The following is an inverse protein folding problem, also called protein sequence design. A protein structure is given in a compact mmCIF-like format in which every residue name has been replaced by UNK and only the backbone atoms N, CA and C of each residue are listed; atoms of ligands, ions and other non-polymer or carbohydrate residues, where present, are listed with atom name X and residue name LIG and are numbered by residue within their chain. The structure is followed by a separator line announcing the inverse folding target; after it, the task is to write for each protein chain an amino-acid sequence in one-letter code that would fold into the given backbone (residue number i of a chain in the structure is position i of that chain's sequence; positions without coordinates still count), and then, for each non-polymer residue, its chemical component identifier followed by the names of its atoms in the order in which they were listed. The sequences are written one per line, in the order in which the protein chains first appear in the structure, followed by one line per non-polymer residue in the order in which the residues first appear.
data_IF_183939816353
#
_entry.id   IF_183939816353
#
_cell.length_a   1.000
_cell.length_b   1.000
_cell.length_c   1.000
_cell.angle_alpha   90.00
_cell.angle_beta   90.00
_cell.angle_gamma   90.00
#
_symmetry.space_group_name_H-M   'P 1'
#
loop_
_entity.id
_entity.type
_entity.pdbx_description
1 polymer ?
#
# COMPACT_ATOMS: atom_id res chain seq x y z
N UNK A 1 74.93 -37.16 6.07
CA UNK A 1 74.03 -35.23 6.08
C UNK A 1 73.25 -35.04 5.01
N UNK A 2 72.85 -35.56 4.33
CA UNK A 2 71.99 -35.38 3.08
C UNK A 2 70.65 -35.66 3.17
N UNK A 3 69.79 -35.82 3.86
CA UNK A 3 67.86 -35.68 3.94
C UNK A 3 67.61 -34.81 4.74
N UNK A 4 67.40 -33.87 4.51
CA UNK A 4 66.63 -32.37 5.25
C UNK A 4 66.48 -31.27 4.76
N UNK A 5 66.57 -31.01 3.13
CA UNK A 5 66.48 -29.76 2.67
C UNK A 5 64.84 -29.57 1.61
N UNK A 6 64.40 -30.73 1.55
CA UNK A 6 62.88 -31.07 0.44
C UNK A 6 61.46 -30.51 1.23
N UNK A 7 61.10 -30.44 2.33
CA UNK A 7 59.82 -30.20 2.90
C UNK A 7 59.82 -28.52 2.97
N UNK A 8 60.17 -27.54 2.93
CA UNK A 8 60.45 -26.54 3.15
C UNK A 8 59.60 -25.46 2.08
N UNK A 9 59.25 -25.89 0.99
CA UNK A 9 58.82 -24.87 -0.45
C UNK A 9 57.82 -25.06 -0.77
N UNK A 10 56.83 -25.91 -0.53
CA UNK A 10 55.48 -26.27 -1.24
C UNK A 10 54.46 -25.39 -0.29
N UNK A 11 54.38 -24.50 0.59
CA UNK A 11 53.17 -24.46 1.62
C UNK A 11 53.26 -22.83 1.28
N UNK A 12 54.44 -21.53 0.62
CA UNK A 12 54.03 -20.39 0.29
C UNK A 12 53.38 -20.23 -1.03
N UNK A 13 53.49 -20.99 -2.06
CA UNK A 13 52.88 -20.49 -3.51
C UNK A 13 51.33 -20.68 -2.82
N UNK A 14 50.87 -21.87 -2.19
CA UNK A 14 49.41 -21.24 -2.68
C UNK A 14 48.48 -20.62 -1.43
N UNK A 15 49.30 -20.41 0.14
CA UNK A 15 48.55 -19.37 0.73
C UNK A 15 48.62 -18.21 -0.18
N UNK A 16 49.65 -18.10 -1.02
CA UNK A 16 49.73 -16.48 -1.68
C UNK A 16 48.89 -16.87 -2.66
N UNK A 17 48.21 -17.56 -3.16
CA UNK A 17 47.46 -17.70 -4.72
C UNK A 17 45.99 -17.49 -3.74
N UNK A 18 45.77 -18.20 -2.71
CA UNK A 18 44.23 -17.96 -2.18
C UNK A 18 44.44 -16.68 -1.84
N UNK A 19 45.15 -15.79 -0.98
CA UNK A 19 45.09 -14.36 -0.70
C UNK A 19 44.68 -13.36 -1.57
N UNK A 20 45.24 -13.71 -3.37
CA UNK A 20 44.84 -12.99 -4.18
C UNK A 20 43.39 -13.37 -4.71
N UNK A 21 42.72 -14.07 -4.48
CA UNK A 21 41.75 -15.28 -5.30
C UNK A 21 40.52 -14.10 -3.75
N UNK A 22 40.73 -14.33 -2.80
CA UNK A 22 39.55 -13.73 -1.66
C UNK A 22 39.30 -11.88 -2.20
N UNK A 23 41.06 -11.72 -2.75
CA UNK A 23 40.48 -9.82 -2.72
C UNK A 23 39.69 -9.62 -4.16
N UNK A 24 40.04 -11.02 -5.43
CA UNK A 24 39.27 -10.47 -6.29
C UNK A 24 37.66 -10.77 -6.02
N UNK A 25 37.96 -12.02 -5.59
CA UNK A 25 36.15 -12.26 -4.82
C UNK A 25 35.31 -11.00 -4.21
N UNK A 26 36.08 -10.36 -3.25
CA UNK A 26 35.65 -9.31 -2.67
C UNK A 26 35.59 -7.74 -3.37
N UNK A 27 36.61 -7.94 -4.25
CA UNK A 27 36.64 -6.79 -5.14
C UNK A 27 34.94 -6.77 -6.51
N UNK A 28 34.27 -8.01 -6.54
CA UNK A 28 33.60 -8.51 -7.55
C UNK A 28 32.01 -8.24 -6.95
N UNK A 29 32.36 -8.27 -5.89
CA UNK A 29 31.27 -8.16 -4.76
C UNK A 29 30.84 -6.63 -4.31
N UNK A 30 31.86 -5.97 -3.80
CA UNK A 30 31.85 -4.56 -4.26
C UNK A 30 31.22 -3.85 -5.27
N UNK A 31 32.03 -4.13 -5.76
CA UNK A 31 31.45 -3.56 -7.33
C UNK A 31 30.43 -4.04 -7.72
N UNK A 32 29.67 -4.95 -7.62
CA UNK A 32 28.09 -5.41 -7.73
C UNK A 32 26.83 -4.76 -6.50
N UNK A 33 27.90 -4.58 -5.42
CA UNK A 33 26.82 -3.79 -4.29
C UNK A 33 26.92 -2.42 -4.59
N UNK A 34 27.91 -1.66 -5.36
CA UNK A 34 28.11 -0.03 -5.65
C UNK A 34 27.36 -0.26 -6.97
N UNK A 35 27.00 -1.19 -7.90
CA UNK A 35 26.63 -0.73 -9.09
C UNK A 35 24.49 -1.20 -8.22
N UNK A 36 24.41 -1.83 -7.47
CA UNK A 36 22.65 -2.37 -7.13
C UNK A 36 22.75 -0.61 -6.40
N UNK A 37 23.53 -0.30 -5.92
CA UNK A 37 23.27 1.14 -4.88
C UNK A 37 23.66 2.57 -5.81
N UNK A 38 23.91 2.41 -7.09
CA UNK A 38 23.68 3.53 -7.68
C UNK A 38 22.72 3.41 -8.48
N UNK A 39 21.93 2.13 -9.31
CA UNK A 39 21.35 1.73 -9.63
C UNK A 39 19.65 2.27 -9.07
N UNK A 40 19.51 1.37 -7.87
CA UNK A 40 18.57 2.16 -6.65
C UNK A 40 18.80 3.52 -6.60
N UNK A 41 19.69 4.43 -6.25
CA UNK A 41 19.70 5.38 -6.30
C UNK A 41 19.01 6.54 -7.25
N UNK A 42 19.69 6.04 -8.65
CA UNK A 42 18.87 6.62 -9.36
C UNK A 42 17.21 6.60 -9.57
N UNK A 43 16.29 5.79 -9.42
CA UNK A 43 14.94 5.32 -9.27
C UNK A 43 14.24 5.98 -7.81
N UNK A 44 15.24 5.57 -6.97
CA UNK A 44 14.55 6.33 -5.71
C UNK A 44 14.13 8.32 -6.15
N UNK A 45 15.18 8.35 -6.55
CA UNK A 45 15.52 10.39 -6.83
C UNK A 45 14.84 10.32 -8.04
N UNK A 46 14.50 9.79 -8.77
CA UNK A 46 13.36 10.12 -10.03
C UNK A 46 11.93 9.68 -9.55
N UNK A 47 12.03 8.50 -8.51
CA UNK A 47 10.44 8.91 -7.94
C UNK A 47 10.33 9.63 -6.46
N UNK A 48 11.40 10.56 -6.05
CA UNK A 48 11.35 11.88 -5.43
C UNK A 48 10.90 13.29 -5.81
N UNK A 49 11.47 13.38 -6.95
CA UNK A 49 11.73 14.56 -7.47
C UNK A 49 9.87 15.13 -8.35
N UNK A 50 9.52 13.65 -8.55
CA UNK A 50 7.56 13.82 -8.51
C UNK A 50 7.20 12.54 -8.03
N UNK A 51 6.32 12.85 -7.32
CA UNK A 51 5.96 11.49 -6.92
C UNK A 51 5.08 10.14 -7.91
N UNK A 52 5.91 9.05 -8.01
CA UNK A 52 5.82 8.27 -9.60
C UNK A 52 6.01 7.03 -8.67
N UNK A 53 4.73 6.26 -8.80
CA UNK A 53 5.14 5.02 -8.40
C UNK A 53 5.77 3.88 -9.40
N UNK A 54 5.75 4.65 -10.76
CA UNK A 54 6.20 3.55 -11.89
C UNK A 54 7.68 3.67 -11.38
N UNK A 55 8.44 4.19 -10.67
CA UNK A 55 10.21 4.87 -10.75
C UNK A 55 10.31 3.87 -9.90
N UNK A 56 9.42 3.71 -8.81
CA UNK A 56 9.62 2.68 -7.73
C UNK A 56 9.12 1.03 -8.19
N UNK A 57 8.18 0.87 -9.52
CA UNK A 57 7.92 -0.81 -9.20
C UNK A 57 9.26 -0.47 -10.32
N UNK A 58 9.86 0.35 -11.10
CA UNK A 58 10.93 -0.24 -12.13
C UNK A 58 12.15 -0.35 -10.84
N UNK A 59 12.04 0.19 -10.01
CA UNK A 59 13.42 -0.42 -9.24
C UNK A 59 13.24 -1.69 -8.60
N UNK A 60 11.98 -1.93 -8.05
CA UNK A 60 11.55 -3.23 -7.95
C UNK A 60 11.84 -4.91 -8.92
N UNK A 61 11.45 -4.00 -10.02
CA UNK A 61 11.53 -4.74 -11.20
C UNK A 61 12.80 -5.66 -11.48
N UNK A 62 14.14 -4.53 -11.25
CA UNK A 62 15.35 -4.47 -11.05
C UNK A 62 15.53 -5.11 -10.47
N UNK A 63 15.29 -4.75 -8.84
CA UNK A 63 16.21 -5.59 -7.56
C UNK A 63 15.84 -6.97 -7.61
N UNK A 64 14.02 -7.35 -7.86
CA UNK A 64 13.65 -8.65 -7.67
C UNK A 64 13.65 -9.53 -8.84
N UNK A 65 13.73 -9.32 -10.04
CA UNK A 65 13.87 -9.94 -11.44
C UNK A 65 15.09 -10.01 -11.95
N UNK A 66 15.64 -8.55 -12.74
CA UNK A 66 16.70 -8.64 -13.51
C UNK A 66 18.13 -8.95 -12.43
N UNK A 67 18.13 -8.38 -11.76
CA UNK A 67 18.94 -9.28 -10.39
C UNK A 67 19.73 -10.77 -10.28
N UNK A 68 18.23 -10.70 -9.37
CA UNK A 68 18.41 -12.44 -9.66
C UNK A 68 18.87 -13.57 -10.85
N UNK A 69 18.11 -13.13 -12.00
CA UNK A 69 18.50 -13.34 -13.27
C UNK A 69 20.22 -13.10 -13.50
N UNK A 70 20.57 -11.90 -13.47
CA UNK A 70 21.91 -12.13 -13.33
C UNK A 70 22.85 -12.39 -12.21
N UNK A 71 22.44 -12.54 -11.64
CA UNK A 71 23.47 -13.31 -10.14
C UNK A 71 23.19 -14.99 -10.59
N UNK A 72 22.44 -15.17 -11.08
CA UNK A 72 22.14 -16.71 -11.28
C UNK A 72 23.33 -17.26 -12.90
N UNK A 73 23.30 -16.20 -13.85
CA UNK A 73 23.97 -15.93 -15.02
C UNK A 73 25.59 -16.39 -14.69
N UNK A 74 25.43 -15.10 -12.99
CA UNK A 74 27.43 -15.06 -12.10
C UNK A 74 27.27 -16.31 -11.98
N UNK A 75 26.47 -16.82 -11.36
CA UNK A 75 26.86 -18.34 -10.79
C UNK A 75 27.42 -19.52 -11.78
N UNK A 76 26.70 -19.49 -12.79
CA UNK A 76 26.53 -20.68 -13.78
C UNK A 76 27.97 -20.27 -14.43
N UNK A 77 28.49 -18.89 -14.51
CA UNK A 77 29.55 -18.40 -14.94
C UNK A 77 31.25 -19.27 -14.03
N UNK A 78 30.77 -18.88 -12.47
CA UNK A 78 32.08 -19.20 -11.80
C UNK A 78 31.87 -20.75 -11.57
N UNK A 79 30.61 -21.71 -11.86
CA UNK A 79 30.75 -22.87 -11.88
C UNK A 79 31.65 -23.28 -12.99
N UNK A 80 31.16 -22.93 -14.36
CA UNK A 80 31.96 -23.34 -15.57
C UNK A 80 33.55 -23.11 -15.15
N UNK A 81 33.87 -21.72 -14.99
CA UNK A 81 35.54 -21.81 -14.34
C UNK A 81 35.80 -22.23 -13.53
N UNK A 82 35.12 -23.47 -12.97
CA UNK A 82 35.69 -24.35 -11.56
C UNK A 82 35.50 -25.76 -12.18
N UNK A 83 35.13 -25.81 -13.64
CA UNK A 83 35.60 -26.73 -14.34
C UNK A 83 36.95 -26.76 -15.31
N UNK A 84 36.91 -25.36 -15.65
CA UNK A 84 38.66 -25.16 -16.42
C UNK A 84 39.53 -24.71 -15.87
N UNK A 85 39.39 -24.12 -14.14
CA UNK A 85 40.85 -24.30 -12.88
C UNK A 85 40.87 -24.98 -12.26
N UNK A 86 41.12 -26.10 -12.13
CA UNK A 86 40.86 -27.26 -10.52
C UNK A 86 41.80 -26.63 -9.47
N UNK A 87 42.84 -26.07 -9.76
CA UNK A 87 43.37 -25.48 -8.77
C UNK A 87 42.73 -24.69 -7.83
N UNK A 88 41.26 -23.87 -8.60
CA UNK A 88 40.94 -22.84 -7.36
C UNK A 88 39.62 -23.19 -7.43
N UNK A 89 39.28 -24.36 -8.17
CA UNK A 89 37.91 -25.02 -7.74
C UNK A 89 37.07 -24.84 -6.71
N UNK A 90 37.39 -24.97 -5.75
CA UNK A 90 36.66 -24.50 -4.73
C UNK A 90 36.39 -22.93 -4.15
N UNK A 91 37.09 -22.28 -4.82
CA UNK A 91 36.96 -20.70 -4.26
C UNK A 91 35.53 -20.42 -5.35
N UNK A 92 35.76 -20.99 -6.71
CA UNK A 92 35.14 -20.41 -7.78
C UNK A 92 33.43 -21.11 -7.32
N UNK A 93 33.54 -21.98 -6.72
CA UNK A 93 32.37 -23.37 -6.39
C UNK A 93 32.19 -22.16 -4.91
N UNK A 94 32.50 -21.73 -4.63
CA UNK A 94 31.88 -21.21 -3.55
C UNK A 94 31.21 -19.36 -3.54
N UNK A 95 31.82 -19.26 -4.57
CA UNK A 95 31.20 -17.81 -5.43
C UNK A 95 29.84 -18.16 -5.95
N UNK A 96 29.59 -18.80 -7.01
CA UNK A 96 28.46 -20.04 -7.55
C UNK A 96 27.68 -20.08 -6.53
N UNK A 97 27.83 -20.58 -5.42
CA UNK A 97 26.93 -21.24 -4.47
C UNK A 97 26.39 -19.61 -4.29
N UNK A 98 27.29 -18.27 -3.67
CA UNK A 98 27.13 -17.12 -2.88
C UNK A 98 26.20 -16.70 -3.83
N UNK A 99 26.44 -16.55 -4.97
CA UNK A 99 25.44 -15.95 -6.13
C UNK A 99 24.09 -16.51 -6.21
N UNK A 100 23.92 -17.93 -6.73
CA UNK A 100 22.90 -18.43 -6.46
C UNK A 100 22.15 -18.69 -5.47
N UNK A 101 22.49 -18.55 -4.02
CA UNK A 101 21.84 -18.66 -2.60
C UNK A 101 21.38 -17.40 -3.10
N UNK A 102 22.11 -15.96 -3.24
CA UNK A 102 21.33 -14.66 -2.98
C UNK A 102 20.04 -14.22 -4.15
N UNK A 103 20.20 -15.10 -5.17
CA UNK A 103 19.54 -15.00 -6.55
C UNK A 103 17.63 -15.91 -5.95
N UNK A 104 18.15 -16.59 -5.23
CA UNK A 104 17.53 -17.02 -4.50
C UNK A 104 16.44 -16.68 -3.61
N UNK A 105 17.35 -15.94 -2.58
CA UNK A 105 16.57 -15.70 -1.37
C UNK A 105 15.91 -14.05 -2.36
N UNK A 106 16.30 -13.48 -3.12
CA UNK A 106 15.67 -12.78 -3.72
C UNK A 106 13.86 -12.85 -4.61
N UNK A 107 14.35 -13.87 -5.13
CA UNK A 107 13.36 -14.65 -5.42
C UNK A 107 12.34 -15.04 -4.91
N UNK A 108 12.61 -15.55 -3.41
CA UNK A 108 11.77 -15.48 -2.54
C UNK A 108 11.02 -14.46 -2.14
N UNK A 109 11.96 -13.36 -1.64
CA UNK A 109 11.45 -11.71 -1.08
C UNK A 109 10.27 -11.35 -2.43
N UNK A 110 10.84 -11.64 -3.45
CA UNK A 110 9.75 -11.10 -4.97
C UNK A 110 8.48 -12.29 -4.52
N UNK A 111 8.35 -13.12 -4.31
CA UNK A 111 6.95 -13.66 -4.04
C UNK A 111 6.30 -13.44 -3.16
N UNK A 112 7.29 -13.13 -2.03
CA UNK A 112 6.39 -12.59 -0.51
C UNK A 112 5.47 -11.51 -1.02
N UNK A 113 6.51 -10.49 -1.61
CA UNK A 113 6.06 -9.31 -2.12
C UNK A 113 4.95 -8.98 -2.82
N UNK A 114 4.88 -9.73 -3.62
CA UNK A 114 3.83 -10.02 -4.97
C UNK A 114 2.51 -10.70 -4.64
N UNK A 115 2.82 -11.94 -4.00
CA UNK A 115 1.66 -12.80 -3.52
C UNK A 115 1.24 -13.21 -2.34
N UNK A 116 2.20 -13.12 -1.06
CA UNK A 116 1.60 -13.35 -0.34
C UNK A 116 1.14 -11.72 0.98
N UNK A 117 1.81 -10.81 0.84
CA UNK A 117 1.85 -9.32 1.31
C UNK A 117 0.58 -8.56 0.97
N UNK A 118 0.25 -8.90 -0.21
CA UNK A 118 -0.91 -8.18 -0.60
C UNK A 118 -2.19 -8.59 -0.45
N UNK A 119 -2.23 -10.24 -0.49
CA UNK A 119 -3.33 -10.69 0.25
C UNK A 119 -3.68 -10.81 2.05
N UNK A 120 -2.78 -9.98 2.48
CA UNK A 120 -2.48 -10.14 3.84
C UNK A 120 -3.56 -9.03 4.30
N UNK A 121 -4.98 -9.12 4.79
CA UNK A 121 -5.75 -8.23 4.83
C UNK A 121 -5.68 -7.50 6.68
N UNK A 122 -5.50 -6.59 7.22
CA UNK A 122 -5.57 -5.95 8.68
C UNK A 122 -6.61 -5.30 9.11
N UNK A 123 -7.25 -5.54 9.89
CA UNK A 123 -8.19 -5.24 10.57
C UNK A 123 -8.19 -4.23 11.49
N UNK A 124 -7.91 -2.99 11.16
CA UNK A 124 -7.65 -2.14 12.57
C UNK A 124 -9.04 -1.66 13.11
N UNK A 125 -8.84 -1.57 14.59
CA UNK A 125 -9.57 -0.92 15.19
C UNK A 125 -9.70 0.16 16.20
N UNK A 126 -10.52 1.03 15.91
CA UNK A 126 -10.47 2.22 16.32
C UNK A 126 -11.70 2.49 17.14
N UNK A 127 -11.21 2.71 18.98
CA UNK A 127 -12.56 3.19 19.55
C UNK A 127 -12.44 4.90 19.79
N UNK A 128 -13.74 5.54 19.53
CA UNK A 128 -13.47 7.33 19.50
C UNK A 128 -14.90 7.23 20.15
N UNK A 129 -14.47 8.29 21.64
CA UNK A 129 -15.66 8.50 22.05
C UNK A 129 -15.91 9.76 21.91
N UNK A 130 -17.65 10.32 21.57
CA UNK A 130 -18.35 11.34 20.84
C UNK A 130 -19.79 12.13 22.05
N UNK A 131 -19.83 12.80 22.98
CA UNK A 131 -20.95 13.61 23.14
C UNK A 131 -22.33 13.24 22.59
N UNK A 132 -21.65 12.91 21.08
CA UNK A 132 -22.94 13.68 20.03
C UNK A 132 -23.95 11.94 19.96
N UNK A 133 -23.41 11.16 20.34
CA UNK A 133 -24.03 9.66 19.85
C UNK A 133 -24.78 9.23 21.31
N UNK A 134 -25.88 8.47 21.39
CA UNK A 134 -26.29 7.84 22.51
C UNK A 134 -26.08 6.86 22.54
N UNK A 135 -25.83 5.98 21.13
CA UNK A 135 -25.46 4.76 20.87
C UNK A 135 -24.25 4.50 20.05
N UNK A 136 -23.58 3.44 20.17
CA UNK A 136 -22.40 2.90 19.63
C UNK A 136 -22.87 3.04 18.23
N UNK A 137 -21.62 3.11 17.35
CA UNK A 137 -22.18 3.17 15.65
C UNK A 137 -20.91 2.19 15.39
N UNK A 138 -20.90 1.32 14.31
CA UNK A 138 -19.45 0.66 13.81
C UNK A 138 -19.47 1.28 12.46
N UNK A 139 -18.65 2.06 12.34
CA UNK A 139 -18.47 2.53 10.90
C UNK A 139 -17.15 2.13 10.14
N UNK A 140 -17.55 1.27 9.23
CA UNK A 140 -16.32 0.28 8.24
C UNK A 140 -15.60 1.12 7.24
N UNK A 141 -14.33 1.85 7.30
CA UNK A 141 -14.18 2.72 6.01
C UNK A 141 -12.82 1.54 5.44
N UNK A 142 -13.43 1.68 4.31
CA UNK A 142 -12.83 0.34 3.10
C UNK A 142 -11.91 1.64 1.99
N UNK A 143 -10.86 1.69 1.81
CA UNK A 143 -10.16 2.51 0.02
C UNK A 143 -9.70 1.37 -0.71
N UNK A 144 -9.85 1.86 -1.98
CA UNK A 144 -8.61 0.96 -2.90
C UNK A 144 -8.64 0.10 -2.77
N UNK A 145 -9.76 -0.59 -3.43
CA UNK A 145 -9.93 -2.26 -3.56
C UNK A 145 -8.99 -2.51 -4.74
N UNK A 146 -9.21 -1.97 -5.93
CA UNK A 146 -8.41 -1.87 -7.10
C UNK A 146 -8.00 -3.38 -7.63
N UNK A 147 -9.43 -3.92 -7.54
CA UNK A 147 -9.19 -5.12 -8.27
C UNK A 147 -9.03 -5.36 -9.46
N UNK A 148 -8.48 -6.06 -9.85
CA UNK A 148 -8.43 -6.45 -11.43
C UNK A 148 -9.11 -7.22 -12.24
N UNK A 149 -10.03 -8.30 -11.44
CA UNK A 149 -11.21 -8.89 -11.34
C UNK A 149 -11.36 -9.66 -9.87
N UNK A 150 -12.53 -9.73 -9.69
CA UNK A 150 -13.30 -10.48 -8.89
C UNK A 150 -12.94 -11.44 -8.45
N UNK A 151 -11.83 -11.79 -7.69
CA UNK A 151 -11.62 -13.36 -6.94
C UNK A 151 -11.63 -13.90 -5.82
N UNK A 152 -10.94 -15.06 -5.03
CA UNK A 152 -11.31 -15.57 -3.59
C UNK A 152 -10.60 -14.40 -2.73
N UNK A 153 -10.01 -13.30 -3.38
CA UNK A 153 -9.24 -12.50 -2.10
C UNK A 153 -10.80 -11.69 -2.02
N UNK A 154 -11.23 -10.85 -2.81
CA UNK A 154 -12.42 -9.94 -2.70
C UNK A 154 -13.41 -10.12 -2.00
N UNK A 155 -13.55 -11.74 -2.27
CA UNK A 155 -15.01 -12.56 -1.76
C UNK A 155 -14.47 -12.40 -0.43
N UNK A 156 -13.16 -12.97 -0.01
CA UNK A 156 -12.72 -13.09 1.94
C UNK A 156 -12.85 -11.51 2.28
N UNK A 157 -12.56 -10.61 1.75
CA UNK A 157 -12.51 -9.34 1.81
C UNK A 157 -14.33 -9.01 2.63
N UNK A 158 -15.16 -8.91 1.69
CA UNK A 158 -16.00 -8.97 1.94
C UNK A 158 -16.70 -10.07 2.81
N UNK A 159 -16.46 -10.92 3.19
CA UNK A 159 -16.67 -11.84 4.05
C UNK A 159 -16.62 -11.57 5.75
N UNK A 160 -15.19 -11.27 5.76
CA UNK A 160 -14.44 -10.31 6.85
C UNK A 160 -15.11 -9.19 7.49
N UNK A 161 -15.81 -7.96 6.25
CA UNK A 161 -16.52 -7.20 6.56
C UNK A 161 -17.70 -7.97 7.07
N UNK A 162 -18.33 -8.20 6.78
CA UNK A 162 -19.56 -9.00 7.07
C UNK A 162 -19.52 -9.52 8.51
N UNK A 163 -18.89 -10.15 8.66
CA UNK A 163 -18.13 -10.85 9.96
C UNK A 163 -18.00 -9.59 10.95
N UNK A 164 -17.48 -8.71 11.16
CA UNK A 164 -17.40 -6.93 11.71
C UNK A 164 -18.89 -6.43 12.09
N UNK A 165 -20.12 -6.75 11.53
CA UNK A 165 -20.87 -5.99 11.14
C UNK A 165 -20.83 -4.72 11.54
N UNK A 166 -20.52 -3.51 10.22
CA UNK A 166 -20.51 -2.41 10.38
C UNK A 166 -22.10 -2.16 10.24
N UNK A 167 -22.33 -0.83 11.12
CA UNK A 167 -23.65 -0.32 11.14
C UNK A 167 -23.54 0.78 9.65
N UNK A 168 -22.44 0.98 9.49
CA UNK A 168 -22.38 2.29 7.82
C UNK A 168 -20.87 1.30 7.57
N UNK A 169 -21.16 1.54 6.26
CA UNK A 169 -19.72 1.50 5.23
C UNK A 169 -19.25 2.41 4.64
N UNK A 170 -18.00 3.47 4.62
CA UNK A 170 -17.76 4.63 3.98
C UNK A 170 -16.81 4.28 3.27
N UNK A 171 -16.68 3.94 1.91
CA UNK A 171 -15.79 3.62 0.55
C UNK A 171 -14.93 5.13 0.00
N UNK A 172 -13.58 5.19 0.05
CA UNK A 172 -12.70 6.33 0.20
C UNK A 172 -12.32 5.99 -1.90
N UNK A 173 -12.90 5.33 -2.19
CA UNK A 173 -13.02 5.18 -3.78
C UNK A 173 -11.98 4.28 -4.39
N UNK A 174 -11.49 4.19 -5.74
CA UNK A 174 -10.82 3.05 -6.32
C UNK A 174 -11.19 1.53 -6.35
N UNK A 175 -12.70 1.68 -6.66
CA UNK A 175 -13.30 -0.04 -6.22
C UNK A 175 -12.16 -0.64 -7.01
N UNK A 176 -11.97 -0.54 -8.39
CA UNK A 176 -11.36 -1.22 -9.44
C UNK A 176 -10.31 -0.98 -10.88
N UNK A 177 -9.60 -1.44 -10.87
CA UNK A 177 -8.54 -1.53 -11.59
C UNK A 177 -8.28 -2.57 -12.38
N UNK A 178 -9.14 -2.50 -13.68
CA UNK A 178 -9.65 -4.50 -14.15
C UNK A 178 -8.41 -4.52 -15.20
N UNK A 179 -7.61 -5.56 -15.27
CA UNK A 179 -6.91 -6.31 -16.01
C UNK A 179 -7.98 -7.33 -17.37
N UNK A 180 -7.23 -7.16 -18.23
CA UNK A 180 -7.49 -8.23 -19.47
C UNK A 180 -7.45 -9.30 -18.81
N UNK A 181 -8.85 -10.36 -19.12
CA UNK A 181 -9.74 -10.11 -19.87
C UNK A 181 -10.71 -9.70 -19.43
N UNK A 182 -10.72 -9.68 -17.68
CA UNK A 182 -11.89 -8.77 -17.40
C UNK A 182 -12.00 -7.24 -17.56
N UNK A 183 -13.34 -6.61 -17.36
CA UNK A 183 -13.71 -5.56 -17.84
C UNK A 183 -14.45 -5.01 -17.00
N UNK A 184 -14.31 -3.49 -17.05
CA UNK A 184 -15.12 -3.00 -15.71
C UNK A 184 -16.66 -3.23 -15.88
N UNK A 185 -17.41 -3.32 -17.34
CA UNK A 185 -18.57 -3.71 -17.12
C UNK A 185 -19.26 -5.25 -16.31
N UNK A 186 -18.17 -6.09 -16.90
CA UNK A 186 -18.14 -7.97 -16.42
C UNK A 186 -17.61 -7.42 -14.28
N UNK A 187 -16.89 -6.96 -14.26
CA UNK A 187 -16.44 -6.44 -12.33
C UNK A 187 -17.04 -5.92 -11.80
N UNK A 188 -18.15 -4.75 -12.30
CA UNK A 188 -18.37 -3.70 -11.23
C UNK A 188 -19.69 -4.31 -10.91
N UNK A 189 -20.60 -5.18 -11.56
CA UNK A 189 -21.53 -5.56 -10.83
C UNK A 189 -21.74 -7.15 -10.00
N UNK A 190 -20.16 -7.66 -10.04
CA UNK A 190 -20.21 -8.66 -8.60
C UNK A 190 -19.49 -8.18 -7.99
N UNK A 191 -19.07 -7.03 -7.93
CA UNK A 191 -18.29 -5.75 -6.70
C UNK A 191 -20.16 -5.44 -6.28
N UNK A 192 -20.89 -5.02 -6.91
CA UNK A 192 -22.07 -4.65 -6.18
C UNK A 192 -23.10 -5.92 -5.38
N UNK A 193 -22.44 -6.88 -6.28
CA UNK A 193 -23.19 -8.31 -4.88
C UNK A 193 -22.80 -8.54 -3.98
N UNK A 194 -21.16 -8.49 -4.08
CA UNK A 194 -20.38 -8.38 -2.75
C UNK A 194 -20.72 -7.33 -1.88
N UNK A 195 -20.80 -6.19 -1.96
CA UNK A 195 -21.48 -4.99 -1.09
C UNK A 195 -22.69 -5.30 -0.58
N UNK A 196 -23.86 -5.81 -1.33
CA UNK A 196 -25.06 -5.78 -1.00
C UNK A 196 -25.56 -7.18 0.22
N UNK A 197 -24.55 -7.85 0.33
CA UNK A 197 -24.18 -9.31 0.50
C UNK A 197 -23.88 -8.87 2.17
N UNK A 198 -23.49 -7.43 2.47
CA UNK A 198 -23.21 -6.83 4.08
C UNK A 198 -24.25 -6.69 4.10
N UNK A 199 -24.91 -5.82 3.33
CA UNK A 199 -25.83 -4.96 4.17
C UNK A 199 -26.01 -4.17 5.14
N UNK A 200 -24.68 -3.24 5.43
CA UNK A 200 -25.19 -2.62 6.69
C UNK A 200 -26.54 -1.81 6.83
N UNK A 201 -26.63 -1.14 8.27
CA UNK A 201 -28.17 -0.82 8.67
C UNK A 201 -28.40 0.34 7.89
N UNK A 202 -27.30 0.77 8.39
CA UNK A 202 -26.65 2.49 8.17
C UNK A 202 -26.39 2.75 6.39
N UNK A 203 -26.27 2.06 5.49
CA UNK A 203 -26.08 1.89 4.34
C UNK A 203 -24.34 1.97 4.13
N UNK A 204 -24.41 2.11 2.82
CA UNK A 204 -22.93 1.88 1.96
C UNK A 204 -22.55 3.41 1.01
N UNK A 205 -21.67 4.43 1.74
CA UNK A 205 -21.63 5.38 1.09
C UNK A 205 -20.19 5.53 0.36
N UNK A 206 -19.87 6.39 -1.03
CA UNK A 206 -18.57 6.33 -1.48
C UNK A 206 -18.31 6.91 -2.11
N UNK A 207 -16.98 7.81 -2.60
CA UNK A 207 -16.59 8.91 -3.12
C UNK A 207 -15.73 7.81 -4.29
N UNK A 208 -15.80 9.14 -5.41
CA UNK A 208 -14.97 8.38 -6.63
C UNK A 208 -13.20 8.80 -6.45
N UNK A 209 -12.44 7.76 -6.63
CA UNK A 209 -11.44 7.93 -6.72
C UNK A 209 -10.36 7.72 -8.30
N UNK A 210 -9.98 8.08 -8.28
CA UNK A 210 -8.82 7.77 -9.79
C UNK A 210 -9.19 6.82 -10.90
N UNK A 211 -9.83 5.70 -10.34
CA UNK A 211 -9.82 4.57 -11.09
C UNK A 211 -11.50 4.14 -11.92
N UNK A 212 -12.10 5.26 -11.33
CA UNK A 212 -14.31 5.26 -11.40
C UNK A 212 -14.03 5.94 -13.08
N UNK A 213 -13.71 6.01 -13.76
CA UNK A 213 -14.27 6.89 -14.72
C UNK A 213 -15.22 6.77 -15.78
N UNK A 214 -15.36 5.25 -15.73
CA UNK A 214 -16.61 4.50 -16.33
C UNK A 214 -18.00 4.70 -15.36
N UNK A 215 -17.71 5.15 -14.26
CA UNK A 215 -18.67 5.62 -13.55
C UNK A 215 -19.42 7.36 -13.60
N UNK A 216 -18.69 7.83 -14.27
CA UNK A 216 -19.18 9.24 -14.64
C UNK A 216 -20.55 9.54 -15.26
N UNK A 217 -20.91 9.75 -15.35
CA UNK A 217 -22.71 10.08 -15.43
C UNK A 217 -23.43 8.62 -15.38
N UNK A 218 -23.26 7.86 -14.83
CA UNK A 218 -23.80 6.45 -15.01
C UNK A 218 -25.01 6.60 -13.76
N UNK A 219 -26.19 6.52 -13.87
CA UNK A 219 -27.63 6.56 -13.12
C UNK A 219 -27.32 5.81 -11.78
N UNK A 220 -27.43 6.95 -10.66
CA UNK A 220 -26.97 6.10 -9.30
C UNK A 220 -28.25 4.76 -8.99
N UNK A 221 -29.29 4.30 -9.22
CA UNK A 221 -29.67 3.59 -9.12
C UNK A 221 -28.97 2.19 -9.95
N UNK A 222 -27.69 2.63 -10.61
CA UNK A 222 -27.17 1.50 -11.18
C UNK A 222 -26.15 1.40 -10.61
N UNK A 223 -25.96 1.92 -9.16
CA UNK A 223 -24.78 2.05 -8.69
C UNK A 223 -25.60 1.16 -7.32
N UNK A 224 -26.79 0.81 -6.89
CA UNK A 224 -27.97 0.76 -5.72
C UNK A 224 -27.02 -0.71 -5.33
N UNK A 225 -26.38 -1.14 -4.18
CA UNK A 225 -26.43 -0.51 -2.92
C UNK A 225 -25.58 0.72 -2.89
N UNK A 226 -24.87 0.53 -3.67
CA UNK A 226 -23.61 1.62 -3.18
C UNK A 226 -24.56 3.43 -3.36
N UNK A 227 -24.08 4.36 -2.50
CA UNK A 227 -24.50 5.90 -2.96
C UNK A 227 -23.70 6.68 -3.02
N UNK A 228 -23.14 6.90 -3.88
CA UNK A 228 -22.22 8.08 -4.54
C UNK A 228 -22.59 9.44 -3.97
N UNK A 229 -21.93 9.84 -3.14
CA UNK A 229 -21.54 11.04 -2.51
C UNK A 229 -20.57 12.24 -2.71
N UNK A 230 -19.79 12.01 -3.99
CA UNK A 230 -19.32 13.17 -4.66
C UNK A 230 -19.82 14.56 -4.65
N UNK A 231 -19.08 15.43 -4.35
CA UNK A 231 -19.78 16.64 -3.59
C UNK A 231 -21.06 17.00 -3.18
N UNK A 232 -21.60 15.77 -2.25
CA UNK A 232 -22.88 15.42 -1.78
C UNK A 232 -22.43 15.20 -0.23
N UNK A 233 -23.87 15.61 0.42
CA UNK A 233 -24.00 15.46 1.92
C UNK A 233 -25.26 14.55 1.90
N UNK A 234 -24.99 13.74 3.24
CA UNK A 234 -26.45 13.08 3.56
C UNK A 234 -26.35 12.73 5.34
N UNK A 235 -27.61 13.07 5.63
CA UNK A 235 -27.69 13.09 7.08
C UNK A 235 -28.57 11.90 7.31
N UNK A 236 -27.86 11.18 8.11
CA UNK A 236 -28.26 9.72 9.00
C UNK A 236 -29.07 9.88 9.95
N UNK A 237 -29.85 9.53 10.58
CA UNK A 237 -30.65 9.50 11.73
C UNK A 237 -30.05 8.14 12.42
N UNK A 238 -29.47 7.92 13.26
CA UNK A 238 -29.12 7.11 13.72
C UNK A 238 -29.81 6.20 15.21
N UNK A 239 -30.78 6.94 15.35
CA UNK A 239 -31.60 6.30 16.47
C UNK A 239 -31.27 6.98 17.74
N UNK A 240 -30.10 7.70 18.04
CA UNK A 240 -29.28 8.21 19.08
C UNK A 240 -28.35 9.12 18.46
N UNK A 241 -28.47 10.15 17.38
CA UNK A 241 -28.10 11.28 17.27
C UNK A 241 -27.82 10.97 15.52
N UNK A 242 -27.50 11.95 14.93
CA UNK A 242 -27.39 12.48 13.46
C UNK A 242 -25.59 12.38 13.07
N UNK A 243 -25.71 11.13 12.08
CA UNK A 243 -24.71 11.28 11.40
C UNK A 243 -24.36 12.23 10.00
N UNK A 244 -24.11 13.06 10.13
CA UNK A 244 -23.64 14.07 8.89
C UNK A 244 -22.46 13.96 8.08
N UNK A 245 -22.90 13.42 7.14
CA UNK A 245 -21.73 12.96 5.80
C UNK A 245 -21.28 13.75 4.85
N UNK A 246 -20.29 14.25 4.77
CA UNK A 246 -19.79 15.14 3.39
C UNK A 246 -18.94 14.29 2.44
N UNK A 247 -19.07 13.89 1.14
CA UNK A 247 -18.42 13.52 0.34
C UNK A 247 -17.75 14.51 -0.52
N UNK A 248 -16.20 14.18 -0.60
CA UNK A 248 -15.63 15.15 -1.58
C UNK A 248 -15.67 14.94 -2.63
N UNK A 249 -15.53 15.37 -4.15
CA UNK A 249 -15.28 14.91 -5.35
C UNK A 249 -13.72 14.68 -5.19
N UNK A 250 -13.25 14.13 -6.97
CA UNK A 250 -11.63 13.09 -6.41
C UNK A 250 -10.81 14.68 -6.98
N UNK A 251 -11.31 15.62 -7.52
CA UNK A 251 -10.76 17.00 -7.69
C UNK A 251 -10.55 17.67 -6.51
N UNK A 252 -11.73 17.79 -5.86
CA UNK A 252 -11.93 18.70 -4.07
C UNK A 252 -11.03 18.03 -3.17
N UNK A 253 -10.89 16.68 -3.16
CA UNK A 253 -9.96 15.67 -2.02
C UNK A 253 -8.26 16.07 -2.51
N UNK A 254 -7.93 16.00 -3.80
CA UNK A 254 -7.13 16.67 -4.30
C UNK A 254 -6.24 18.21 -4.19
N UNK A 255 -7.50 19.09 -3.89
CA UNK A 255 -7.03 20.63 -4.33
C UNK A 255 -7.25 21.18 -3.01
N UNK A 256 -6.52 21.79 -1.98
CA UNK A 256 -7.04 21.78 -0.52
C UNK A 256 -8.03 23.26 -0.80
N UNK A 257 -7.61 24.27 -1.54
CA UNK A 257 -8.61 25.63 -1.44
C UNK A 257 -10.12 25.21 -1.79
N UNK A 258 -10.52 24.20 -2.81
CA UNK A 258 -11.75 23.99 -3.38
C UNK A 258 -12.33 23.13 -2.58
N UNK A 259 -11.64 22.15 -1.63
CA UNK A 259 -12.24 21.54 -0.25
C UNK A 259 -12.57 21.99 0.60
N UNK A 260 -12.07 23.64 1.28
CA UNK A 260 -12.46 24.30 2.40
C UNK A 260 -13.80 24.94 1.99
N UNK A 261 -14.15 25.32 0.90
CA UNK A 261 -14.95 26.50 0.36
C UNK A 261 -16.55 25.31 0.22
N UNK A 262 -16.26 24.38 -0.12
CA UNK A 262 -17.12 23.22 -0.40
C UNK A 262 -17.37 22.88 0.95
N UNK A 263 -16.27 22.85 2.11
CA UNK A 263 -16.50 22.07 3.23
C UNK A 263 -17.20 23.21 4.33
N UNK A 264 -17.05 24.50 4.22
CA UNK A 264 -17.59 25.76 5.10
C UNK A 264 -19.17 25.84 4.36
N UNK A 265 -19.76 25.79 2.95
CA UNK A 265 -20.67 25.63 2.82
C UNK A 265 -21.61 24.24 3.45
N UNK A 266 -21.01 23.32 3.63
CA UNK A 266 -21.74 22.20 4.43
C UNK A 266 -21.76 22.46 6.08
N UNK A 267 -20.80 22.88 6.87
CA UNK A 267 -20.53 23.61 7.83
C UNK A 267 -21.78 24.47 7.86
N UNK A 268 -21.94 25.24 7.18
CA UNK A 268 -23.29 26.53 7.79
C UNK A 268 -24.57 26.08 7.41
N UNK A 269 -25.02 24.78 6.62
CA UNK A 269 -25.85 23.81 6.60
C UNK A 269 -26.08 23.01 7.70
N UNK A 270 -25.20 22.69 8.33
CA UNK A 270 -25.17 21.62 9.41
C UNK A 270 -26.17 21.99 10.86
N UNK A 271 -26.12 21.66 11.57
CA UNK A 271 -27.22 21.60 12.72
C UNK A 271 -26.37 21.32 13.61
N UNK A 272 -26.23 21.94 15.01
CA UNK A 272 -25.07 21.72 16.41
C UNK A 272 -25.99 20.08 16.62
N UNK A 273 -25.17 19.72 17.38
CA UNK A 273 -24.61 18.12 17.66
C UNK A 273 -24.61 16.96 16.54
N UNK A 274 -24.44 17.13 15.39
CA UNK A 274 -24.27 16.43 14.48
C UNK A 274 -22.74 15.81 14.81
N UNK A 275 -22.33 14.40 14.18
CA UNK A 275 -21.11 14.12 14.15
C UNK A 275 -20.92 14.07 12.71
N UNK A 276 -20.14 14.86 12.49
CA UNK A 276 -19.43 15.44 11.28
C UNK A 276 -18.34 14.23 10.54
N UNK A 277 -18.78 13.81 9.63
CA UNK A 277 -17.90 13.00 8.64
C UNK A 277 -17.78 13.58 7.48
N UNK A 278 -16.22 13.67 7.32
CA UNK A 278 -15.70 14.77 6.03
C UNK A 278 -15.03 13.36 5.06
N UNK A 279 -14.88 12.68 3.73
CA UNK A 279 -14.67 12.03 3.46
C UNK A 279 -14.41 12.23 1.80
N UNK A 280 -13.16 12.29 1.28
CA UNK A 280 -12.63 12.42 0.11
C UNK A 280 -11.03 11.23 -0.08
N UNK A 281 -11.19 11.17 -1.63
CA UNK A 281 -10.51 9.95 -1.77
C UNK A 281 -9.04 10.40 -1.36
N UNK A 282 -8.03 11.18 -2.01
CA UNK A 282 -6.62 11.84 -1.28
C UNK A 282 -6.96 12.78 -0.16
N UNK A 283 -5.84 12.24 0.54
CA UNK A 283 -5.84 13.25 2.11
C UNK A 283 -5.52 14.17 1.89
N UNK A 284 -5.31 15.30 0.61
CA UNK A 284 -4.51 16.43 0.25
C UNK A 284 -5.56 17.50 1.24
N UNK A 285 -6.82 17.39 0.95
CA UNK A 285 -7.49 18.17 1.63
C UNK A 285 -7.70 18.49 3.05
N UNK A 286 -7.13 17.49 3.86
CA UNK A 286 -7.09 17.24 5.31
C UNK A 286 -5.71 18.09 5.66
N UNK A 287 -4.89 18.91 4.97
CA UNK A 287 -4.32 20.00 5.53
C UNK A 287 -5.16 21.42 5.53
N UNK A 288 -5.52 21.70 5.25
CA UNK A 288 -7.01 22.83 4.85
C UNK A 288 -8.21 22.74 6.36
N UNK A 289 -8.57 21.74 6.66
CA UNK A 289 -9.69 21.42 7.45
C UNK A 289 -9.48 21.39 8.88
N UNK A 290 -8.01 21.22 9.59
CA UNK A 290 -7.34 21.40 10.54
C UNK A 290 -8.12 21.83 11.88
N UNK A 291 -8.60 23.12 11.95
CA UNK A 291 -9.41 24.13 12.71
C UNK A 291 -10.66 24.12 12.45
N UNK A 292 -11.37 23.10 11.11
CA UNK A 292 -12.95 23.33 11.06
C UNK A 292 -13.53 22.52 11.76
N UNK A 293 -14.92 22.80 12.54
CA UNK A 293 -15.59 22.19 13.28
C UNK A 293 -15.98 20.44 12.61
N UNK A 294 -15.21 19.73 12.30
CA UNK A 294 -15.41 18.32 11.86
C UNK A 294 -14.98 17.52 12.81
N UNK A 295 -15.34 16.22 12.71
CA UNK A 295 -15.14 15.29 14.14
C UNK A 295 -14.08 14.04 13.20
N UNK A 296 -14.20 13.41 12.00
CA UNK A 296 -13.71 12.16 11.50
C UNK A 296 -13.51 13.39 10.19
N UNK A 297 -11.86 12.82 9.34
CA UNK A 297 -11.72 12.79 8.20
C UNK A 297 -11.19 11.12 7.74
N UNK A 298 -11.41 10.87 6.42
CA UNK A 298 -11.29 9.55 6.28
C UNK A 298 -10.29 9.93 4.41
N UNK A 299 -9.70 9.30 4.12
CA UNK A 299 -8.99 9.11 2.88
C UNK A 299 -8.34 8.24 2.27
N UNK A 300 -7.91 7.64 1.51
CA UNK A 300 -6.65 6.41 0.62
C UNK A 300 -5.89 7.02 -0.01
N UNK A 301 -5.66 6.68 -1.65
CA UNK A 301 -4.88 7.18 -2.24
C UNK A 301 -3.60 6.39 -2.05
N UNK A 302 -3.32 7.03 -1.21
CA UNK A 302 -1.42 7.16 -1.10
C UNK A 302 -1.17 5.39 -1.28
N UNK A 303 -2.03 4.41 -0.60
CA UNK A 303 -1.90 3.08 -0.63
C UNK A 303 -0.75 2.80 0.30
N UNK A 304 -0.57 4.48 1.60
CA UNK A 304 0.59 3.87 2.27
C UNK A 304 1.93 3.88 1.79
N UNK A 305 2.19 4.27 0.69
CA UNK A 305 3.42 4.46 -0.29
C UNK A 305 3.53 2.55 -0.73
N UNK A 306 2.59 1.94 -0.72
CA UNK A 306 3.24 0.29 -0.83
C UNK A 306 3.78 -0.24 -0.42
N UNK A 307 5.15 0.59 -0.75
CA UNK A 307 6.84 -0.04 -0.56
C UNK A 307 7.35 1.15 0.73
N UNK A 308 7.57 0.28 2.00
CA UNK A 308 7.76 1.03 3.35
C UNK A 308 9.10 0.53 3.61
N UNK A 309 9.90 1.50 3.36
CA UNK A 309 11.16 0.52 4.37
C UNK A 309 11.73 1.04 5.64
N UNK A 310 11.99 0.03 6.35
CA UNK A 310 12.13 -0.28 8.15
C UNK A 310 12.78 1.09 8.34
N UNK A 311 12.53 1.87 9.16
CA UNK A 311 12.83 3.26 10.07
C UNK A 311 12.88 4.56 8.99
N UNK A 312 12.58 3.91 7.52
CA UNK A 312 13.05 4.88 6.45
C UNK A 312 10.74 6.02 6.61
N UNK A 313 10.23 5.08 6.10
CA UNK A 313 8.73 4.57 6.40
C UNK A 313 8.92 4.74 4.68
N UNK A 314 7.56 5.18 3.68
CA UNK A 314 7.46 4.99 2.34
C UNK A 314 8.18 5.54 1.87
N UNK A 315 8.87 5.10 0.66
CA UNK A 315 9.34 5.84 -0.30
C UNK A 315 9.23 7.25 -1.38
N UNK A 316 7.55 6.71 -1.69
CA UNK A 316 7.08 7.77 -2.38
C UNK A 316 5.60 7.63 -1.86
N UNK A 317 4.82 8.43 -1.79
CA UNK A 317 3.25 9.11 -1.66
C UNK A 317 3.01 10.05 -2.48
N UNK A 318 1.54 9.64 -3.46
CA UNK A 318 0.71 10.44 -4.37
C UNK A 318 0.23 11.61 -3.39
N UNK A 319 0.97 12.07 -2.33
CA UNK A 319 -0.15 13.71 -1.92
C UNK A 319 0.89 13.80 -1.62
N UNK A 320 0.20 15.73 -0.94
CA UNK A 320 1.14 16.80 -0.53
C UNK A 320 1.66 16.28 0.86
N UNK A 321 0.34 15.53 1.69
CA UNK A 321 0.80 15.85 2.82
C UNK A 321 1.39 14.93 3.39
N UNK A 322 2.26 14.93 4.67
CA UNK A 322 3.41 14.60 5.71
C UNK A 322 3.16 12.96 5.37
N UNK A 323 4.35 12.63 4.88
CA UNK A 323 4.76 10.97 5.19
C UNK A 323 4.10 9.84 6.11
N UNK A 324 3.87 10.54 7.28
CA UNK A 324 3.48 10.17 8.56
C UNK A 324 1.73 9.89 8.27
N UNK A 325 0.95 11.47 7.50
CA UNK A 325 0.34 10.75 7.49
C UNK A 325 -0.81 10.03 6.27
N UNK A 326 0.45 9.07 5.18
CA UNK A 326 -0.05 8.40 4.33
C UNK A 326 -0.51 6.95 4.52
N UNK A 327 -0.82 6.24 6.19
CA UNK A 327 -1.59 6.19 6.46
C UNK A 327 -1.65 5.98 7.91
N UNK A 328 -2.91 5.25 8.34
CA UNK A 328 -3.45 5.12 9.76
C UNK A 328 -4.25 6.27 10.28
N UNK A 329 -4.25 5.73 11.65
CA UNK A 329 -5.57 6.82 12.44
C UNK A 329 -4.50 7.72 13.52
N UNK A 330 -5.44 9.31 13.05
CA UNK A 330 -4.46 10.07 14.09
C UNK A 330 -5.48 11.70 14.25
N UNK A 331 -5.03 12.30 14.99
CA UNK A 331 -5.52 13.73 15.16
C UNK A 331 -4.85 14.64 14.46
N UNK A 332 -5.27 15.80 14.10
CA UNK A 332 -5.19 16.36 12.78
C UNK A 332 -5.35 18.25 12.92
N UNK A 333 -5.47 18.50 14.24
CA UNK A 333 -6.29 19.42 15.04
C UNK A 333 -7.53 19.54 15.93
N UNK A 334 -8.88 19.61 14.75
CA UNK A 334 -9.62 19.77 16.13
C UNK A 334 -10.55 18.24 15.21
N UNK A 335 -9.97 18.09 14.13
CA UNK A 335 -10.93 16.51 13.94
C UNK A 335 -9.70 15.46 13.60
N UNK A 336 -10.43 14.26 13.98
CA UNK A 336 -9.67 12.92 13.47
C UNK A 336 -9.30 12.82 11.84
N UNK A 337 -8.48 12.24 11.70
CA UNK A 337 -7.91 11.86 10.09
C UNK A 337 -7.75 10.01 10.03
N UNK A 338 -8.29 9.49 9.80
CA UNK A 338 -8.26 8.33 8.79
C UNK A 338 -7.47 8.37 7.48
N UNK A 339 -6.14 7.90 7.31
CA UNK A 339 -5.49 7.45 5.81
C UNK A 339 -5.59 5.95 6.08
N UNK A 340 -6.28 5.32 4.64
CA UNK A 340 -6.26 3.90 4.37
C UNK A 340 -4.71 3.44 3.50
N UNK A 341 -4.43 2.65 3.81
CA UNK A 341 -3.48 2.04 3.04
C UNK A 341 -4.06 1.37 1.73
N UNK A 342 -5.28 1.01 1.93
CA UNK A 342 -6.19 0.32 1.14
C UNK A 342 -6.16 -1.42 1.09
N UNK A 343 -7.40 -2.04 0.77
CA UNK A 343 -7.81 -3.02 0.69
C UNK A 343 -7.27 -3.58 -0.31
N UNK A 344 -6.47 -3.22 -1.39
CA UNK A 344 -6.45 -3.62 -2.69
C UNK A 344 -4.87 -3.33 -2.92
N UNK A 345 -4.67 -3.33 -4.32
CA UNK A 345 -2.85 -2.96 -4.89
C UNK A 345 -2.91 -2.44 -5.80
N UNK A 346 -2.40 -1.07 -6.03
CA UNK A 346 -2.08 -0.43 -6.91
C UNK A 346 -1.66 -0.95 -8.32
N UNK A 347 -2.23 -1.20 -9.52
CA UNK A 347 -0.32 -1.48 -10.32
C UNK A 347 -0.46 -0.71 -11.82
N UNK A 348 0.70 -0.68 -12.03
CA UNK A 348 1.04 0.71 -12.63
C UNK A 348 1.04 -0.54 -14.24
N UNK A 349 0.65 0.22 -15.16
CA UNK A 349 0.83 -0.64 -16.58
C UNK A 349 1.29 -2.38 -16.47
N UNK A 350 0.50 -3.33 -16.70
CA UNK A 350 0.84 -5.01 -16.51
C UNK A 350 2.11 -5.24 -15.58
N UNK A 351 2.52 -3.97 -14.58
CA UNK A 351 3.34 -4.65 -13.50
C UNK A 351 2.72 -5.76 -12.77
N UNK A 352 3.33 -6.32 -12.05
CA UNK A 352 2.84 -7.08 -10.91
C UNK A 352 2.28 -6.28 -9.71
N UNK A 353 0.97 -6.57 -8.92
CA UNK A 353 1.24 -6.21 -7.52
C UNK A 353 1.96 -6.22 -6.57
N UNK A 354 2.16 -5.06 -5.61
CA UNK A 354 3.28 -5.16 -4.63
C UNK A 354 3.38 -4.61 -3.79
N UNK A 355 3.56 -5.05 -2.16
CA UNK A 355 3.08 -4.49 -1.38
C UNK A 355 4.54 -4.77 -0.55
N UNK A 356 5.18 -4.15 0.84
CA UNK A 356 6.78 -4.22 1.27
C UNK A 356 5.82 -3.40 2.33
N UNK A 357 6.52 -4.39 3.57
CA UNK A 357 6.47 -3.78 4.87
C UNK A 357 4.66 -3.22 4.89
N UNK A 358 3.93 -3.19 3.98
CA UNK A 358 2.71 -2.59 4.02
C UNK A 358 1.36 -3.36 3.66
N UNK A 359 0.59 -4.08 4.38
CA UNK A 359 0.17 -5.02 4.21
C UNK A 359 -1.62 -4.31 3.81
N UNK A 360 -2.40 -4.89 3.11
CA UNK A 360 -3.60 -4.50 3.07
C UNK A 360 -4.17 -3.77 4.22
N UNK A 361 -5.15 -3.29 4.38
CA UNK A 361 -5.94 -2.77 5.28
C UNK A 361 -7.68 -2.53 5.18
N UNK A 362 -8.21 -2.47 6.03
CA UNK A 362 -8.97 -1.35 6.58
C UNK A 362 -9.50 -1.10 8.05
N UNK A 363 -10.35 -0.09 8.30
CA UNK A 363 -10.56 -0.18 9.31
C UNK A 363 -11.86 0.27 10.30
N UNK A 364 -12.17 -0.60 11.15
CA UNK A 364 -13.54 -0.14 11.94
C UNK A 364 -13.12 0.38 12.94
N UNK A 365 -14.17 1.62 13.19
CA UNK A 365 -14.19 2.82 13.66
C UNK A 365 -15.26 2.51 14.51
N UNK A 366 -15.39 2.78 16.11
CA UNK A 366 -16.21 2.23 16.86
C UNK A 366 -16.62 3.86 17.29
N UNK A 367 -17.47 4.49 17.18
CA UNK A 367 -18.20 5.50 17.55
C UNK A 367 -19.17 5.54 19.14
N UNK A 368 -18.39 5.59 20.19
CA UNK A 368 -19.14 5.17 21.57
C UNK A 368 -19.77 6.55 21.71
N UNK A 369 -20.71 6.86 22.32
CA UNK A 369 -21.56 7.25 23.37
C UNK A 369 -19.92 7.93 24.66
N UNK A 370 -19.92 9.21 24.89
CA UNK A 370 -19.27 9.31 25.66
C UNK A 370 -19.74 9.12 27.24
N UNK A 371 -19.36 8.79 28.45
CA UNK A 371 -20.10 8.29 29.67
C UNK A 371 -19.98 9.33 29.78
N UNK A 372 -21.29 9.64 31.03
CA UNK A 372 -21.39 10.74 32.05
C UNK A 372 -20.13 10.88 33.10
N UNK A 373 -19.34 11.47 33.38
CA UNK A 373 -18.43 11.69 34.76
C UNK A 373 -19.45 11.81 35.76
N UNK A 374 -19.36 10.96 36.81
CA UNK A 374 -20.62 10.60 38.01
C UNK A 374 -19.40 11.60 39.22
#
# INVERSE_FOLDING_TARGET
MKELSELGMTDHGTRRKGRSFWKFGLLTVLVAVLYVLIRNSLYVRAGMLKPNFSEIQKAYDFNLWELPMTLFGLAALFAALALLWPGLRRSWLWLALLYAFVGVDLLILRYYVTSVEPQRLLVHRIRLETPKLMQTIRVLHISDIQSGGITDYEVKVFEQIKALEPDLILNTGDFLQVVPPATFASEFPKLLQLIQAVNPRLGTYAVYGDTERELYGVSPDNMAPLKMLSSRTARINTGGGVLSLHGLSLYQSKNQSWATRTVEDWLASSVAGEFRILFGHAPDYALDVTDLPIDLCLAGHTHGGQVRLPWIGPLVIDSEVPKEWSKGFRRIGVPYLNVSAGAGSNRFEGLSKMRFNCPTEMTLIELVPMRPIR
#
